data_IF_178832642216
#
_entry.id   IF_178832642216
#
_cell.length_a   1.000
_cell.length_b   1.000
_cell.length_c   1.000
_cell.angle_alpha   90.00
_cell.angle_beta   90.00
_cell.angle_gamma   90.00
#
_symmetry.space_group_name_H-M   'P 1'
#
loop_
_entity.id
_entity.type
_entity.pdbx_description
1 polymer ?
#
# COMPACT_ATOMS: atom_id res chain seq x y z
N UNK A 1 -17.35 -14.54 14.14
CA UNK A 1 -16.64 -13.38 13.01
C UNK A 1 -15.67 -14.56 12.39
N UNK A 2 -15.95 -14.30 10.97
CA UNK A 2 -15.01 -14.48 9.63
C UNK A 2 -13.93 -13.55 9.12
N UNK A 3 -12.53 -13.57 10.12
CA UNK A 3 -11.82 -12.84 9.54
C UNK A 3 -11.83 -12.74 7.89
N UNK A 4 -12.07 -11.48 7.26
CA UNK A 4 -11.20 -11.93 5.38
C UNK A 4 -10.38 -12.18 5.36
N UNK A 5 -9.97 -13.28 4.31
CA UNK A 5 -8.42 -13.67 4.33
C UNK A 5 -7.72 -12.33 3.72
N UNK A 6 -6.39 -12.61 4.22
CA UNK A 6 -5.44 -11.77 3.45
C UNK A 6 -5.58 -11.77 1.80
N UNK A 7 -5.83 -10.70 1.28
CA UNK A 7 -5.96 -10.53 -0.13
C UNK A 7 -5.49 -9.17 -0.58
N UNK A 8 -4.22 -9.52 -1.68
CA UNK A 8 -3.70 -8.07 -2.26
C UNK A 8 -4.71 -7.42 -2.36
N UNK A 9 -4.36 -6.03 -1.82
CA UNK A 9 -5.23 -4.98 -2.35
C UNK A 9 -5.12 -4.24 -3.68
N UNK A 10 -3.48 -3.96 -3.98
CA UNK A 10 -3.43 -3.83 -5.18
C UNK A 10 -2.82 -4.59 -6.12
N UNK A 11 -2.78 -4.36 -7.40
CA UNK A 11 -2.01 -5.61 -8.54
C UNK A 11 -1.27 -6.12 -8.36
N UNK A 12 -0.58 -7.04 -9.00
CA UNK A 12 1.17 -7.27 -8.74
C UNK A 12 1.73 -6.91 -9.55
N UNK A 13 1.15 -5.74 -10.97
CA UNK A 13 1.76 -4.91 -11.63
C UNK A 13 1.96 -3.63 -11.52
N UNK A 14 1.27 -3.41 -10.04
CA UNK A 14 1.52 -1.85 -9.68
C UNK A 14 2.74 -1.52 -9.11
N UNK A 15 2.73 -0.08 -9.00
CA UNK A 15 4.13 0.70 -8.43
C UNK A 15 4.00 0.68 -7.07
N UNK A 16 2.73 0.45 -6.18
CA UNK A 16 3.00 0.24 -4.91
C UNK A 16 3.22 -1.01 -4.39
N UNK A 17 3.89 -1.09 -3.54
CA UNK A 17 4.50 -2.31 -2.79
C UNK A 17 3.51 -2.32 -1.39
N UNK A 18 2.64 -3.91 -1.74
CA UNK A 18 1.72 -4.14 -1.29
C UNK A 18 1.86 -5.00 -0.10
N UNK A 19 1.96 -4.73 1.41
CA UNK A 19 2.52 -5.35 2.55
C UNK A 19 1.17 -6.67 3.20
N UNK A 20 0.11 -6.86 1.92
CA UNK A 20 -1.08 -7.38 2.86
C UNK A 20 -1.40 -8.62 3.72
N UNK A 21 0.22 -9.16 3.98
CA UNK A 21 0.05 -10.24 5.28
C UNK A 21 0.66 -10.28 6.09
N UNK A 22 0.39 -8.69 6.71
CA UNK A 22 0.83 -7.77 7.78
C UNK A 22 2.50 -7.91 7.86
N UNK A 23 3.24 -7.60 6.81
CA UNK A 23 4.79 -7.76 6.69
C UNK A 23 5.25 -6.75 7.43
N UNK A 24 4.76 -5.99 8.56
CA UNK A 24 5.04 -4.82 9.12
C UNK A 24 6.63 -4.16 9.11
N UNK A 25 7.58 -5.63 9.44
CA UNK A 25 8.24 -5.87 9.83
C UNK A 25 9.65 -5.31 8.52
N UNK A 26 9.36 -5.74 7.18
CA UNK A 26 9.62 -5.35 6.01
C UNK A 26 9.40 -4.40 5.47
N UNK A 27 7.80 -3.97 5.69
CA UNK A 27 7.80 -2.49 5.56
C UNK A 27 8.60 -1.28 5.76
N UNK A 28 8.66 -1.72 7.24
CA UNK A 28 9.58 -0.97 8.11
C UNK A 28 11.04 -1.18 7.82
N UNK A 29 11.67 -1.64 7.62
CA UNK A 29 12.69 -1.60 7.44
C UNK A 29 13.05 -1.25 5.66
N UNK A 30 12.11 -1.13 4.88
CA UNK A 30 12.09 -0.34 3.46
C UNK A 30 12.19 1.28 3.48
N UNK A 31 11.29 1.37 4.42
CA UNK A 31 10.61 2.77 4.86
C UNK A 31 12.10 3.39 5.54
N UNK A 32 13.04 2.84 6.55
CA UNK A 32 13.97 2.97 7.09
C UNK A 32 15.06 3.12 5.94
N UNK A 33 15.28 2.91 4.62
CA UNK A 33 16.10 2.91 3.82
C UNK A 33 16.19 4.53 2.99
N UNK A 34 14.75 5.42 3.27
CA UNK A 34 14.58 6.31 2.01
C UNK A 34 13.97 7.47 3.40
N UNK A 35 14.33 8.48 2.76
CA UNK A 35 14.37 10.31 3.19
C UNK A 35 13.11 10.54 3.65
N UNK A 36 12.11 9.99 2.70
CA UNK A 36 10.83 9.99 2.43
C UNK A 36 9.90 8.68 2.20
N UNK A 37 9.15 8.10 3.38
CA UNK A 37 7.94 7.70 2.67
C UNK A 37 6.81 7.70 2.52
N UNK A 38 5.33 7.29 1.58
CA UNK A 38 4.32 7.34 1.09
C UNK A 38 3.50 6.27 1.52
N UNK A 39 2.63 5.98 2.48
CA UNK A 39 2.23 5.28 3.26
C UNK A 39 0.68 4.64 3.30
N UNK A 40 0.09 4.00 3.37
CA UNK A 40 -1.65 3.21 2.94
C UNK A 40 -1.59 2.59 4.50
N UNK A 41 -2.02 2.99 5.33
CA UNK A 41 -2.74 1.55 6.22
C UNK A 41 -4.18 1.60 5.85
N UNK A 42 -4.59 0.37 5.84
CA UNK A 42 -5.87 0.12 4.66
C UNK A 42 -6.23 -1.32 5.01
N UNK A 43 -7.59 -1.80 4.97
CA UNK A 43 -8.26 -2.62 4.77
C UNK A 43 -9.15 -2.85 3.78
N UNK A 44 -8.86 -4.40 3.06
CA UNK A 44 -9.40 -4.71 1.91
C UNK A 44 -11.19 -4.42 1.62
N UNK A 45 -11.76 -4.45 2.96
CA UNK A 45 -12.76 -4.73 2.93
C UNK A 45 -13.59 -3.08 3.25
N UNK A 46 -12.68 -2.32 3.85
CA UNK A 46 -12.99 -0.87 4.06
C UNK A 46 -13.14 0.07 2.56
N UNK A 47 -14.96 0.86 2.80
CA UNK A 47 -15.52 1.58 1.50
C UNK A 47 -14.24 2.28 0.99
N UNK A 48 -13.93 3.74 2.31
CA UNK A 48 -12.91 4.48 1.91
C UNK A 48 -11.26 4.31 1.71
N UNK A 49 -10.60 3.05 1.79
CA UNK A 49 -9.80 2.51 1.13
C UNK A 49 -9.86 2.13 -0.37
N UNK A 50 -10.76 1.27 -0.28
CA UNK A 50 -11.40 0.93 -1.29
C UNK A 50 -11.53 2.38 -2.62
N UNK A 51 -11.92 2.96 -2.37
CA UNK A 51 -12.61 4.88 -2.96
C UNK A 51 -11.42 5.40 -3.58
N UNK A 52 -10.01 5.25 -2.38
CA UNK A 52 -9.00 6.37 -2.27
C UNK A 52 -7.70 5.18 -3.26
N UNK A 53 -8.00 3.69 -3.31
CA UNK A 53 -6.93 2.93 -3.56
C UNK A 53 -6.52 3.61 -5.08
N UNK A 54 -7.34 3.51 -6.03
CA UNK A 54 -6.65 4.30 -7.53
C UNK A 54 -6.00 6.02 -7.08
N UNK A 55 -6.35 6.79 -6.68
CA UNK A 55 -5.89 7.95 -6.51
C UNK A 55 -4.21 7.79 -5.57
N UNK A 56 -4.16 6.64 -5.00
CA UNK A 56 -2.81 6.85 -4.10
C UNK A 56 -2.06 5.70 -4.80
N UNK A 57 -2.62 4.73 -6.28
CA UNK A 57 -1.72 4.54 -7.05
C UNK A 57 -1.33 5.90 -8.20
N UNK A 58 -2.13 6.50 -8.55
CA UNK A 58 -1.66 7.77 -9.37
C UNK A 58 -0.94 8.67 -8.76
N UNK A 59 -0.65 9.13 -7.44
CA UNK A 59 0.01 9.62 -6.46
C UNK A 59 1.50 9.07 -6.37
N UNK A 60 1.14 7.68 -6.48
CA UNK A 60 3.06 6.76 -6.50
C UNK A 60 3.37 7.10 -7.49
N UNK A 61 2.94 7.17 -8.68
CA UNK A 61 3.18 7.48 -10.22
C UNK A 61 4.05 9.08 -10.47
N UNK A 62 2.68 9.84 -9.50
CA UNK A 62 3.57 11.46 -9.93
C UNK A 62 4.79 11.75 -8.88
N UNK A 63 5.24 11.04 -7.43
CA UNK A 63 6.18 10.79 -6.93
C UNK A 63 7.52 10.11 -7.39
N UNK A 64 6.96 8.66 -7.79
CA UNK A 64 8.36 8.29 -8.39
C UNK A 64 9.32 8.83 -9.65
N UNK A 65 8.32 9.87 -10.20
CA UNK A 65 9.05 10.71 -11.20
C UNK A 65 9.77 11.71 -10.81
N UNK A 66 9.50 12.10 -9.50
CA UNK A 66 9.71 13.40 -8.65
C UNK A 66 11.20 13.33 -7.15
N UNK A 67 11.34 11.68 -7.19
CA UNK A 67 12.17 11.60 -5.91
C UNK A 67 13.37 10.62 -6.37
#
# INVERSE_FOLDING_TARGET
SKVPPAVRFFRSDSIVTDWYRGQLSSALASMNTEDVSFVMYYAPWDAESQYVRGEFEKAANVLSDRV
#
